data_IF_628126611801
#
_entry.id   IF_628126611801
#
_cell.length_a   1.000
_cell.length_b   1.000
_cell.length_c   1.000
_cell.angle_alpha   90.00
_cell.angle_beta   90.00
_cell.angle_gamma   90.00
#
_symmetry.space_group_name_H-M   'P 1'
#
loop_
_entity.id
_entity.type
_entity.pdbx_description
1 polymer ?
#
# COMPACT_ATOMS: atom_id res chain seq x y z
N UNK A 1 5.52 -31.04 13.50
CA UNK A 1 7.08 -30.48 12.93
C UNK A 1 6.74 -29.12 12.77
N UNK A 2 6.84 -27.83 12.98
CA UNK A 2 6.54 -26.41 12.93
C UNK A 2 7.07 -26.45 11.47
N UNK A 3 6.54 -25.16 10.91
CA UNK A 3 5.95 -24.44 9.43
C UNK A 3 5.79 -23.11 9.91
N UNK A 4 6.56 -22.56 8.42
CA UNK A 4 6.08 -20.89 8.30
C UNK A 4 6.34 -20.78 6.43
N UNK A 5 5.14 -20.16 6.07
CA UNK A 5 4.36 -19.93 4.85
C UNK A 5 5.06 -18.35 4.52
N UNK A 6 5.85 -18.14 3.88
CA UNK A 6 5.58 -16.92 2.74
C UNK A 6 4.73 -17.01 1.47
N UNK A 7 4.09 -15.88 1.26
CA UNK A 7 2.50 -15.83 0.61
C UNK A 7 3.01 -14.57 -0.32
N UNK A 8 2.50 -14.68 -1.50
CA UNK A 8 2.66 -13.56 -2.62
C UNK A 8 1.50 -13.53 -2.86
N UNK A 9 0.59 -12.81 -3.26
CA UNK A 9 -0.82 -12.78 -3.55
C UNK A 9 -0.34 -11.70 -4.98
N UNK A 10 -0.60 -12.20 -6.28
CA UNK A 10 -0.61 -11.64 -7.40
C UNK A 10 -1.72 -11.34 -7.99
N UNK A 11 -1.77 -11.00 -9.39
CA UNK A 11 -3.48 -10.65 -9.97
C UNK A 11 -3.93 -12.07 -10.68
N UNK A 12 -2.81 -12.67 -11.03
CA UNK A 12 -3.19 -14.08 -11.79
C UNK A 12 -3.19 -14.92 -10.74
N UNK A 13 -1.81 -15.74 -10.32
CA UNK A 13 -1.52 -16.70 -9.49
C UNK A 13 -1.15 -16.27 -8.20
N UNK A 14 -1.42 -16.73 -6.85
CA UNK A 14 -1.26 -17.03 -5.56
C UNK A 14 -0.14 -17.63 -5.65
N UNK A 15 1.14 -17.01 -5.36
CA UNK A 15 2.16 -18.05 -4.97
C UNK A 15 2.73 -18.38 -3.66
N UNK A 16 3.23 -19.47 -2.76
CA UNK A 16 3.23 -20.10 -1.65
C UNK A 16 4.58 -21.13 -1.26
N UNK A 17 5.59 -20.50 -0.61
CA UNK A 17 6.63 -21.08 -0.17
C UNK A 17 6.92 -21.69 1.61
N UNK A 18 6.07 -23.08 1.58
CA UNK A 18 6.21 -23.18 2.63
C UNK A 18 7.57 -24.13 3.23
N UNK A 19 7.99 -23.71 4.26
CA UNK A 19 9.61 -23.94 4.55
C UNK A 19 9.21 -24.83 6.51
N UNK A 20 9.90 -26.22 6.56
CA UNK A 20 9.90 -26.80 7.18
C UNK A 20 11.01 -26.18 8.24
N UNK A 21 10.88 -26.56 9.50
CA UNK A 21 12.04 -26.34 10.68
C UNK A 21 13.35 -27.13 10.20
N UNK A 22 13.11 -27.75 9.87
CA UNK A 22 14.69 -28.85 9.32
C UNK A 22 15.19 -27.61 7.70
N UNK A 23 14.56 -26.92 7.53
CA UNK A 23 14.88 -26.04 6.49
C UNK A 23 14.46 -26.31 4.82
N UNK A 24 13.50 -27.61 4.92
CA UNK A 24 13.52 -28.05 3.39
C UNK A 24 11.64 -26.91 3.13
N UNK A 25 12.16 -26.93 2.13
CA UNK A 25 11.27 -25.78 1.06
C UNK A 25 10.59 -26.54 0.08
N UNK A 26 9.19 -26.40 0.28
CA UNK A 26 8.11 -26.41 -0.86
C UNK A 26 7.19 -25.38 -1.46
N UNK A 27 6.98 -25.44 -2.94
CA UNK A 27 6.61 -24.48 -3.53
C UNK A 27 4.81 -25.03 -3.73
N UNK A 28 4.10 -23.86 -3.65
CA UNK A 28 2.44 -23.97 -4.37
C UNK A 28 2.24 -22.93 -5.19
N UNK A 29 1.33 -23.53 -6.05
CA UNK A 29 0.70 -22.31 -6.84
C UNK A 29 -0.85 -22.54 -7.01
N UNK A 30 -1.84 -21.66 -6.63
CA UNK A 30 -2.91 -21.03 -7.22
C UNK A 30 -3.24 -20.71 -7.45
N UNK A 31 -4.66 -20.46 -8.44
CA UNK A 31 -5.02 -19.60 -9.36
C UNK A 31 -5.71 -18.08 -8.41
N UNK A 32 -5.09 -17.13 -8.69
CA UNK A 32 -6.12 -16.00 -7.45
C UNK A 32 -7.67 -15.57 -7.73
N UNK A 33 -7.86 -15.33 -7.03
CA UNK A 33 -9.42 -15.06 -6.55
C UNK A 33 -9.57 -12.95 -6.54
N UNK A 34 -9.77 -12.76 -7.54
CA UNK A 34 -9.45 -11.07 -7.31
C UNK A 34 -10.67 -10.44 -6.78
N UNK A 35 -11.59 -10.86 -7.01
CA UNK A 35 -12.68 -10.54 -5.79
C UNK A 35 -12.64 -10.67 -4.34
N UNK A 36 -12.16 -12.16 -3.86
CA UNK A 36 -11.34 -12.03 -2.52
C UNK A 36 -10.45 -13.05 -2.59
N UNK A 37 -9.21 -12.35 -2.31
CA UNK A 37 -7.71 -12.92 -2.31
C UNK A 37 -7.65 -14.13 -1.35
N UNK A 38 -8.42 -13.65 -0.32
CA UNK A 38 -8.38 -14.68 0.99
C UNK A 38 -8.91 -16.01 0.58
N UNK A 39 -9.50 -16.08 -0.01
CA UNK A 39 -10.44 -17.08 -1.21
C UNK A 39 -8.79 -18.28 -1.27
N UNK A 40 -8.44 -17.82 -2.62
CA UNK A 40 -6.83 -18.08 -2.70
C UNK A 40 -6.15 -18.22 -1.98
N UNK A 41 -6.06 -17.66 -1.08
CA UNK A 41 -4.87 -17.75 0.59
C UNK A 41 -5.29 -19.05 0.81
N UNK A 42 -6.62 -19.02 1.30
CA UNK A 42 -7.05 -20.38 2.12
C UNK A 42 -7.13 -22.13 1.29
N UNK A 43 -7.38 -21.81 0.03
CA UNK A 43 -7.27 -22.88 -0.78
C UNK A 43 -5.42 -23.27 -1.03
N UNK A 44 -4.73 -22.45 -1.20
CA UNK A 44 -3.13 -22.93 -1.31
C UNK A 44 -3.01 -23.64 0.13
N UNK A 45 -3.18 -23.09 1.23
CA UNK A 45 -2.89 -23.65 2.50
C UNK A 45 -3.67 -25.34 2.58
N UNK A 46 -4.89 -25.16 1.91
CA UNK A 46 -5.30 -26.23 2.09
C UNK A 46 -5.15 -27.37 1.25
N UNK A 47 -4.17 -27.08 -0.06
CA UNK A 47 -3.79 -28.01 -0.90
C UNK A 47 -2.30 -28.86 0.04
N UNK A 48 -1.80 -27.48 1.02
CA UNK A 48 -0.81 -28.32 1.59
C UNK A 48 -0.90 -28.81 2.17
N UNK A 49 -1.92 -28.80 3.17
CA UNK A 49 -2.75 -30.10 3.98
C UNK A 49 -2.78 -31.23 3.49
N UNK A 50 -3.83 -31.19 2.35
CA UNK A 50 -4.11 -32.17 1.38
C UNK A 50 -2.77 -32.96 1.16
N UNK A 51 -1.80 -32.26 0.30
CA UNK A 51 -0.36 -33.27 -0.24
C UNK A 51 0.02 -34.45 1.61
N UNK A 52 -0.14 -33.78 2.52
CA UNK A 52 0.51 -34.46 3.99
C UNK A 52 -0.90 -35.16 4.60
N UNK A 53 -2.02 -35.12 4.05
CA UNK A 53 -3.32 -36.37 4.23
C UNK A 53 -3.58 -35.94 5.42
N UNK A 54 -3.62 -34.38 6.17
CA UNK A 54 -4.14 -33.90 7.09
C UNK A 54 -5.20 -32.80 7.14
N UNK A 55 -5.95 -32.72 7.75
CA UNK A 55 -6.99 -31.63 8.02
C UNK A 55 -5.99 -30.36 7.92
N UNK A 56 -7.12 -29.37 7.09
CA UNK A 56 -6.39 -28.17 7.20
C UNK A 56 -6.25 -27.45 8.72
N UNK A 57 -7.59 -27.91 9.91
CA UNK A 57 -6.62 -27.44 11.10
C UNK A 57 -6.28 -27.99 11.83
N UNK A 58 -5.80 -29.10 11.54
CA UNK A 58 -4.41 -30.09 12.25
C UNK A 58 -2.77 -29.14 11.63
N UNK A 59 -3.00 -28.93 10.14
CA UNK A 59 -1.97 -28.21 9.84
C UNK A 59 -1.39 -27.07 10.09
N UNK A 60 -2.22 -26.25 10.13
CA UNK A 60 -2.20 -25.06 11.06
C UNK A 60 -1.85 -24.38 12.28
N UNK A 61 -2.02 -25.27 13.05
CA UNK A 61 -1.49 -25.59 14.32
C UNK A 61 0.43 -25.82 14.22
N UNK A 62 0.71 -26.64 13.43
CA UNK A 62 2.13 -26.26 12.78
C UNK A 62 2.73 -25.01 12.33
N UNK A 63 1.59 -24.67 12.05
CA UNK A 63 2.14 -23.21 11.18
C UNK A 63 2.49 -22.07 12.30
N UNK A 64 3.61 -21.52 12.41
CA UNK A 64 4.03 -20.51 13.65
C UNK A 64 4.15 -19.49 13.15
N UNK A 65 4.51 -19.08 11.96
CA UNK A 65 4.39 -18.28 11.13
C UNK A 65 3.63 -17.78 9.39
N UNK A 66 3.00 -16.79 9.54
CA UNK A 66 2.32 -16.58 7.68
C UNK A 66 2.97 -15.59 7.39
N UNK A 67 3.42 -14.98 6.77
CA UNK A 67 4.29 -14.08 5.94
C UNK A 67 3.27 -13.79 4.58
N UNK A 68 2.64 -12.86 4.50
CA UNK A 68 1.63 -12.02 3.37
C UNK A 68 2.24 -11.22 2.68
N UNK A 69 2.40 -11.82 1.71
CA UNK A 69 2.71 -10.22 0.49
C UNK A 69 1.34 -10.40 -0.53
N UNK A 70 0.84 -8.88 -0.62
CA UNK A 70 -0.13 -8.61 -1.51
C UNK A 70 -0.31 -7.69 -2.80
N UNK A 71 -0.60 -7.63 -3.92
CA UNK A 71 -0.48 -6.29 -4.76
C UNK A 71 -1.88 -5.47 -4.52
N UNK A 72 -3.04 -5.96 -3.91
CA UNK A 72 -4.06 -5.50 -3.92
C UNK A 72 -4.01 -3.94 -3.92
N UNK A 73 -3.24 -3.76 -3.02
CA UNK A 73 -3.44 -2.13 -2.86
C UNK A 73 -2.79 -1.32 -4.07
N UNK A 74 -1.80 -2.00 -4.26
CA UNK A 74 -0.79 -1.37 -5.67
C UNK A 74 -1.63 -1.46 -6.92
N UNK A 75 -3.00 -2.75 -7.13
CA UNK A 75 -3.30 -3.05 -8.44
C UNK A 75 -4.45 -2.12 -8.11
N UNK A 76 -5.18 -1.85 -6.84
CA UNK A 76 -6.34 -0.65 -6.85
C UNK A 76 -5.98 0.71 -7.15
N UNK A 77 -4.77 1.03 -7.23
CA UNK A 77 -4.05 2.58 -7.85
C UNK A 77 -3.64 2.65 -9.00
N UNK A 78 -3.21 1.60 -9.92
CA UNK A 78 -3.09 1.57 -10.63
C UNK A 78 -4.43 1.45 -11.70
N UNK A 79 -5.32 0.80 -11.31
CA UNK A 79 -6.51 0.38 -12.10
C UNK A 79 -7.89 1.50 -11.61
N UNK A 80 -7.41 2.09 -10.59
CA UNK A 80 -8.42 3.51 -9.92
C UNK A 80 -9.43 3.03 -9.18
N UNK A 81 -9.21 1.57 -8.86
CA UNK A 81 -11.07 1.15 -8.30
C UNK A 81 -10.74 0.93 -6.75
N UNK A 82 -9.75 2.14 -6.38
CA UNK A 82 -9.72 2.43 -4.81
C UNK A 82 -11.39 3.08 -4.47
N UNK A 83 -11.99 3.45 -3.17
CA UNK A 83 -13.06 3.92 -2.35
C UNK A 83 -13.07 5.53 -3.05
N UNK A 84 -14.81 5.71 -3.07
CA UNK A 84 -15.17 7.11 -2.65
C UNK A 84 -14.51 8.06 -1.56
N UNK A 85 -12.97 8.92 -1.97
CA UNK A 85 -12.43 9.42 -1.25
C UNK A 85 -12.83 10.65 -0.53
N UNK A 86 -12.73 11.37 0.42
CA UNK A 86 -12.78 13.19 0.72
C UNK A 86 -11.57 13.21 1.34
N UNK A 87 -11.36 15.06 1.07
CA UNK A 87 -9.81 15.67 0.99
C UNK A 87 -10.34 16.87 2.32
N UNK A 88 -9.57 16.72 3.74
CA UNK A 88 -10.04 17.66 4.50
C UNK A 88 -8.48 18.55 4.47
N UNK A 89 -8.41 19.72 3.94
CA UNK A 89 -7.04 20.36 3.96
C UNK A 89 -6.90 22.08 4.33
N UNK A 90 -6.09 22.51 4.06
CA UNK A 90 -6.01 23.95 4.74
C UNK A 90 -6.39 24.77 3.19
N UNK A 91 -7.20 25.83 3.74
CA UNK A 91 -7.86 27.40 3.25
C UNK A 91 -6.98 27.50 2.08
N UNK A 92 -7.55 27.50 1.15
CA UNK A 92 -6.51 27.94 -0.17
C UNK A 92 -5.67 26.80 -0.80
N UNK A 93 -6.01 25.36 -0.24
CA UNK A 93 -4.21 24.44 -0.67
C UNK A 93 -5.34 23.64 -1.28
N UNK A 94 -6.34 23.53 -1.57
CA UNK A 94 -6.78 21.96 -2.17
C UNK A 94 -6.64 21.50 -3.23
N UNK A 95 -5.82 22.58 -4.12
CA UNK A 95 -5.57 21.94 -5.34
C UNK A 95 -4.12 21.52 -5.83
N UNK A 96 -4.20 21.68 -4.33
CA UNK A 96 -2.26 21.01 -4.68
C UNK A 96 -1.68 19.58 -4.57
N UNK A 97 -2.84 18.60 -4.34
CA UNK A 97 -2.95 17.38 -5.17
C UNK A 97 -2.92 17.32 -6.08
N UNK A 98 -3.75 18.37 -6.99
CA UNK A 98 -3.37 18.39 -8.53
C UNK A 98 -2.41 19.12 -9.39
N UNK A 99 -2.34 19.88 -8.54
CA UNK A 99 -1.08 20.60 -9.63
C UNK A 99 0.37 20.52 -8.47
N UNK A 100 0.52 18.77 -8.13
CA UNK A 100 1.61 18.64 -7.55
C UNK A 100 2.35 19.12 -7.12
N UNK A 101 3.82 19.20 -7.80
CA UNK A 101 4.68 20.06 -7.68
C UNK A 101 5.47 21.07 -9.23
N UNK A 102 4.07 21.14 -9.56
CA UNK A 102 4.38 22.04 -10.85
C UNK A 102 5.19 20.93 -12.23
N UNK A 103 6.23 20.07 -12.11
CA UNK A 103 6.94 19.58 -12.65
C UNK A 103 6.43 18.96 -13.68
N UNK A 104 6.72 19.27 -15.14
CA UNK A 104 6.52 18.14 -16.10
C UNK A 104 6.73 16.91 -16.64
N UNK A 105 6.23 16.03 -16.56
CA UNK A 105 7.34 14.75 -16.83
C UNK A 105 7.71 14.68 -18.33
N UNK A 106 6.69 15.41 -18.95
CA UNK A 106 7.06 15.88 -20.74
C UNK A 106 7.25 17.21 -21.01
N UNK A 107 8.63 17.53 -21.00
CA UNK A 107 8.81 19.10 -20.77
C UNK A 107 8.74 19.34 -22.05
N UNK A 108 8.32 18.59 -23.25
CA UNK A 108 8.29 19.19 -24.58
C UNK A 108 7.29 18.98 -25.33
N UNK A 109 6.06 17.82 -25.11
CA UNK A 109 4.85 17.82 -25.45
C UNK A 109 3.94 18.78 -24.56
N UNK A 110 3.36 19.32 -25.53
CA UNK A 110 2.02 20.16 -24.57
C UNK A 110 0.55 19.39 -24.74
N UNK A 111 0.68 17.95 -25.36
CA UNK A 111 -0.46 17.29 -25.24
C UNK A 111 -0.39 16.18 -24.21
N UNK A 112 0.49 16.26 -23.42
CA UNK A 112 0.71 15.00 -22.07
C UNK A 112 -0.07 15.42 -21.08
N UNK A 113 -1.20 14.46 -21.16
CA UNK A 113 -2.05 14.89 -20.09
C UNK A 113 -1.47 15.03 -18.42
N UNK A 114 -2.13 15.52 -17.59
CA UNK A 114 -1.51 15.56 -16.12
C UNK A 114 -2.32 14.32 -15.45
N UNK A 115 -1.45 13.75 -14.51
CA UNK A 115 -2.32 12.47 -13.45
C UNK A 115 -3.24 13.13 -12.86
N UNK A 116 -4.13 11.66 -12.78
CA UNK A 116 -5.13 12.26 -12.33
C UNK A 116 -5.28 11.99 -10.77
N UNK A 117 -5.83 13.05 -10.33
CA UNK A 117 -5.48 12.53 -8.36
C UNK A 117 -6.58 11.59 -8.14
N UNK A 118 -6.21 10.40 -6.92
CA UNK A 118 -7.11 9.68 -6.48
C UNK A 118 -8.27 10.24 -5.70
N UNK A 119 -8.59 11.32 -5.35
CA UNK A 119 -9.69 12.22 -4.75
C UNK A 119 -10.15 13.22 -6.48
N UNK A 120 -11.75 13.54 -6.03
CA UNK A 120 -12.44 13.78 -6.97
C UNK A 120 -11.94 15.88 -6.53
N UNK A 121 -11.60 16.71 -6.96
CA UNK A 121 -11.99 17.82 -6.48
C UNK A 121 -13.43 18.19 -6.09
N UNK A 122 -14.13 18.31 -6.53
CA UNK A 122 -15.54 18.53 -5.46
C UNK A 122 -15.23 18.14 -4.08
N UNK A 123 -14.27 16.73 -3.66
CA UNK A 123 -14.21 16.28 -2.42
C UNK A 123 -12.82 16.88 -1.73
N UNK A 124 -12.33 17.14 -2.38
CA UNK A 124 -11.43 18.23 -1.80
C UNK A 124 -12.14 19.63 -1.15
N UNK A 125 -12.15 19.35 0.37
CA UNK A 125 -12.94 20.63 1.06
C UNK A 125 -11.54 21.29 1.82
N UNK A 126 -11.41 22.40 1.47
CA UNK A 126 -10.81 23.37 2.34
C UNK A 126 -11.73 23.39 3.50
N UNK A 127 -10.80 23.43 4.61
CA UNK A 127 -10.96 23.53 6.30
C UNK A 127 -10.82 25.49 6.58
N UNK A 128 -11.17 26.39 7.38
CA UNK A 128 -10.96 27.41 7.95
C UNK A 128 -10.01 27.40 8.83
N UNK A 129 -8.53 27.09 8.75
CA UNK A 129 -7.78 26.80 9.95
C UNK A 129 -6.43 27.39 9.61
N UNK A 130 -4.99 27.82 10.50
CA UNK A 130 -3.51 27.99 9.24
C UNK A 130 -3.22 27.70 10.81
N UNK A 131 -1.52 27.04 10.28
CA UNK A 131 -0.65 26.96 11.32
C UNK A 131 0.63 27.74 10.15
N UNK A 132 1.97 28.04 11.26
CA UNK A 132 2.80 29.13 10.94
C UNK A 132 4.00 27.79 10.77
N UNK A 133 4.86 28.24 10.26
CA UNK A 133 6.04 27.19 9.90
C UNK A 133 6.65 26.02 11.01
N UNK A 134 6.48 27.02 12.61
CA UNK A 134 6.88 26.58 13.66
C UNK A 134 5.79 25.77 14.63
N UNK A 135 4.74 25.81 13.71
CA UNK A 135 3.41 25.06 14.32
C UNK A 135 2.81 26.21 15.61
N UNK A 136 2.95 27.65 15.10
CA UNK A 136 2.45 28.42 15.79
C UNK A 136 0.60 28.82 15.39
N UNK A 137 -0.46 28.93 15.67
CA UNK A 137 -1.79 28.79 15.54
C UNK A 137 -2.03 30.66 14.95
N UNK A 138 -1.79 30.87 13.59
CA UNK A 138 -2.31 31.68 13.14
C UNK A 138 -3.40 31.73 13.08
N UNK A 139 -4.50 30.96 12.50
CA UNK A 139 -6.20 30.92 12.79
C UNK A 139 -6.43 29.95 13.55
N UNK A 140 -6.84 29.72 14.43
CA UNK A 140 -7.78 28.65 15.27
C UNK A 140 -8.40 27.96 14.04
N UNK A 141 -8.37 26.53 14.05
CA UNK A 141 -9.76 25.54 13.98
C UNK A 141 -11.13 26.15 13.86
N UNK A 142 -11.37 26.59 12.70
CA UNK A 142 -13.09 26.53 12.88
C UNK A 142 -13.85 25.74 12.94
N UNK A 143 -14.98 25.43 13.98
CA UNK A 143 -15.35 24.24 13.99
C UNK A 143 -16.60 23.98 13.40
N UNK A 144 -17.28 25.05 13.32
CA UNK A 144 -18.89 25.28 12.52
C UNK A 144 -18.24 25.34 11.10
N UNK A 145 -17.57 25.71 10.40
CA UNK A 145 -17.10 25.07 9.20
C UNK A 145 -16.32 23.69 8.96
N UNK A 146 -15.79 23.42 9.61
CA UNK A 146 -15.05 21.41 9.51
C UNK A 146 -16.52 20.87 9.79
N UNK A 147 -17.54 21.06 10.85
CA UNK A 147 -18.37 20.57 10.72
C UNK A 147 -18.88 20.53 9.06
N UNK A 148 -19.45 21.25 8.93
CA UNK A 148 -20.40 21.68 7.53
C UNK A 148 -19.37 21.14 6.32
N UNK A 149 -17.91 21.08 6.34
CA UNK A 149 -17.50 20.07 5.27
C UNK A 149 -17.32 18.57 5.48
N UNK A 150 -17.63 18.22 6.49
CA UNK A 150 -17.86 16.79 7.08
C UNK A 150 -18.57 16.35 6.72
N UNK A 151 -20.53 16.97 7.06
CA UNK A 151 -21.67 16.97 6.06
C UNK A 151 -21.81 16.87 5.28
N UNK A 152 -20.95 17.76 4.15
CA UNK A 152 -20.76 17.80 2.80
C UNK A 152 -20.59 16.55 2.20
N UNK A 153 -18.94 16.20 2.94
CA UNK A 153 -18.72 14.42 2.57
C UNK A 153 -19.23 13.30 2.93
N UNK A 154 -19.96 13.35 3.63
CA UNK A 154 -21.68 12.80 4.50
C UNK A 154 -22.47 12.50 3.36
N UNK A 155 -23.21 13.41 2.98
CA UNK A 155 -24.25 13.80 1.66
C UNK A 155 -23.52 13.12 0.44
N UNK A 156 -22.32 13.23 -0.01
CA UNK A 156 -21.47 12.45 -1.03
C UNK A 156 -20.78 11.05 -0.02
N UNK A 157 -21.23 10.61 0.70
CA UNK A 157 -21.33 8.93 0.94
C UNK A 157 -19.54 8.61 0.61
N UNK A 158 -19.06 9.39 1.05
CA UNK A 158 -17.28 8.68 1.38
C UNK A 158 -17.14 8.09 2.21
N UNK A 159 -16.55 6.90 1.24
CA UNK A 159 -16.06 5.51 2.72
C UNK A 159 -14.98 5.91 2.98
N UNK A 160 -13.67 6.81 2.73
CA UNK A 160 -12.88 7.10 3.06
C UNK A 160 -12.43 9.07 3.23
N UNK A 161 -11.54 8.89 4.76
CA UNK A 161 -11.59 10.52 4.36
C UNK A 161 -9.82 10.41 5.41
N UNK A 162 -9.01 11.66 3.93
CA UNK A 162 -7.66 12.40 4.17
C UNK A 162 -7.80 13.10 4.92
N UNK A 163 -7.01 13.42 6.18
CA UNK A 163 -7.16 15.01 7.16
C UNK A 163 -5.30 15.36 6.01
N UNK A 164 -5.58 16.66 5.70
CA UNK A 164 -3.92 16.96 5.57
C UNK A 164 -4.17 18.39 5.64
N UNK A 165 -3.74 19.40 6.43
CA UNK A 165 -3.23 20.50 6.84
C UNK A 165 -1.85 20.85 6.81
N UNK A 166 -1.76 22.22 6.05
CA UNK A 166 -0.51 22.83 6.32
C UNK A 166 0.13 22.75 7.48
N UNK A 167 1.57 22.46 7.61
CA UNK A 167 2.31 22.44 9.07
C UNK A 167 2.39 21.42 9.81
N UNK A 168 0.80 20.79 9.75
CA UNK A 168 0.50 19.94 10.65
C UNK A 168 1.49 18.71 11.35
N UNK A 169 3.20 18.73 10.51
CA UNK A 169 4.47 17.57 11.07
C UNK A 169 5.08 18.45 12.17
N UNK A 170 4.44 19.93 12.07
CA UNK A 170 4.92 20.90 13.40
C UNK A 170 4.02 21.20 14.80
N UNK A 171 3.21 20.95 13.98
CA UNK A 171 1.91 20.54 15.51
C UNK A 171 0.85 20.16 15.26
N UNK A 172 0.34 19.27 15.22
CA UNK A 172 -0.69 17.90 14.40
C UNK A 172 -2.15 18.53 15.62
N UNK A 173 -2.20 19.70 16.36
CA UNK A 173 -3.19 19.59 17.32
C UNK A 173 -4.77 20.09 15.83
N UNK A 174 -4.81 20.61 15.36
CA UNK A 174 -5.99 20.60 14.23
C UNK A 174 -6.25 19.48 13.33
N UNK A 175 -5.04 18.57 12.94
CA UNK A 175 -5.40 17.70 12.21
C UNK A 175 -6.15 16.40 13.73
N UNK A 176 -5.48 16.50 14.47
CA UNK A 176 -6.45 15.63 15.58
C UNK A 176 -7.42 15.68 15.58
N UNK A 177 -7.96 17.26 16.22
CA UNK A 177 -9.21 17.97 16.48
C UNK A 177 -10.42 17.34 15.52
N UNK A 178 -9.46 17.67 14.31
CA UNK A 178 -10.83 17.56 12.82
C UNK A 178 -11.10 15.59 12.32
N UNK A 179 -9.75 15.04 13.13
CA UNK A 179 -9.97 13.54 13.15
C UNK A 179 -11.01 12.99 14.27
N UNK A 180 -11.14 13.56 15.43
CA UNK A 180 -12.03 13.47 16.28
C UNK A 180 -13.88 13.53 15.89
N UNK A 181 -13.50 14.96 15.46
CA UNK A 181 -15.22 15.07 14.81
C UNK A 181 -15.42 14.23 13.61
N UNK A 182 -14.55 13.74 13.01
CA UNK A 182 -14.47 12.82 12.06
C UNK A 182 -15.02 12.03 11.78
N UNK A 183 -14.64 11.23 13.41
CA UNK A 183 -15.27 10.23 13.38
C UNK A 183 -16.39 10.06 14.41
N UNK A 184 -16.48 10.94 14.70
CA UNK A 184 -17.95 10.76 15.38
C UNK A 184 -19.38 11.03 14.05
N UNK A 185 -18.90 12.13 13.43
CA UNK A 185 -19.92 12.32 12.35
C UNK A 185 -20.06 11.45 11.43
N UNK A 186 -18.92 10.38 11.06
CA UNK A 186 -18.79 9.52 9.86
C UNK A 186 -18.13 8.65 10.49
N UNK A 187 -19.18 7.54 11.61
CA UNK A 187 -18.01 6.43 12.00
C UNK A 187 -18.00 5.12 11.92
N UNK A 188 -18.44 5.26 10.03
CA UNK A 188 -17.97 3.87 9.05
C UNK A 188 -16.85 4.74 8.29
N UNK A 189 -16.30 5.89 8.11
CA UNK A 189 -15.39 6.58 7.55
C UNK A 189 -14.34 5.99 7.43
N UNK A 190 -13.25 5.40 6.70
CA UNK A 190 -12.20 5.41 7.20
C UNK A 190 -10.74 6.80 7.15
N UNK A 191 -10.67 7.12 8.12
CA UNK A 191 -9.89 8.02 8.54
C UNK A 191 -8.66 8.08 8.40
N UNK A 192 -7.84 9.00 7.27
CA UNK A 192 -6.36 9.06 7.88
C UNK A 192 -6.06 10.45 7.72
N UNK A 193 -5.45 10.09 8.85
CA UNK A 193 -4.73 11.69 9.84
C UNK A 193 -3.47 11.54 9.04
N UNK A 194 -2.23 13.00 8.45
CA UNK A 194 -1.05 13.03 7.59
C UNK A 194 -0.04 12.79 8.33
N UNK A 195 -0.78 13.41 9.87
CA UNK A 195 0.40 14.03 11.34
C UNK A 195 1.42 12.46 11.54
N UNK A 196 0.19 11.73 11.60
CA UNK A 196 0.00 10.03 12.28
C UNK A 196 0.92 9.44 10.89
N UNK A 197 0.70 9.14 9.63
CA UNK A 197 0.83 8.71 8.72
C UNK A 197 2.28 8.83 7.82
N UNK A 198 2.74 10.34 8.01
CA UNK A 198 3.95 10.86 7.71
C UNK A 198 3.98 12.65 7.85
N UNK A 199 4.59 12.81 8.99
CA UNK A 199 4.94 13.86 9.61
C UNK A 199 6.11 14.50 8.97
N UNK A 200 5.87 15.18 7.66
CA UNK A 200 6.97 15.59 6.85
C UNK A 200 6.47 17.04 6.11
N UNK A 201 7.51 17.79 6.14
CA UNK A 201 7.48 19.38 5.80
C UNK A 201 6.94 18.97 4.05
N UNK A 202 7.50 18.20 3.53
CA UNK A 202 7.07 18.17 1.74
C UNK A 202 5.65 17.99 1.79
N UNK A 203 4.52 19.19 1.68
CA UNK A 203 3.64 19.44 1.89
C UNK A 203 2.90 18.66 0.40
N UNK A 204 3.39 18.72 -0.74
CA UNK A 204 2.53 17.57 -1.62
C UNK A 204 2.82 16.22 -1.66
N UNK A 205 3.74 15.55 -1.12
CA UNK A 205 4.36 14.35 -0.88
C UNK A 205 3.80 13.89 0.27
N UNK A 206 3.02 14.44 1.36
CA UNK A 206 2.44 14.29 2.65
C UNK A 206 1.16 13.94 2.03
N UNK A 207 0.02 15.27 1.61
CA UNK A 207 -0.78 15.02 0.95
C UNK A 207 -1.55 13.72 0.14
N UNK A 208 -0.44 13.92 -0.90
CA UNK A 208 -0.52 12.55 -2.03
C UNK A 208 -0.37 11.11 -1.12
N UNK A 209 0.39 10.81 -0.07
CA UNK A 209 0.60 9.63 0.72
C UNK A 209 -0.88 9.46 1.61
N UNK A 210 -1.02 10.86 1.94
CA UNK A 210 -2.60 10.63 2.77
C UNK A 210 -3.93 10.28 2.04
N UNK A 211 -3.82 10.69 0.82
CA UNK A 211 -4.90 10.13 -0.49
C UNK A 211 -4.83 9.01 -0.84
N UNK A 212 -3.67 8.90 -0.76
CA UNK A 212 -3.29 7.24 -1.35
C UNK A 212 -3.77 6.06 -0.65
N UNK A 213 -3.36 6.19 0.85
CA UNK A 213 -3.76 5.59 2.52
C UNK A 213 -4.94 5.63 2.09
N UNK A 214 -6.11 6.92 2.45
CA UNK A 214 -7.22 6.39 2.52
C UNK A 214 -8.02 5.81 1.52
N UNK A 215 -7.44 6.00 0.23
CA UNK A 215 -8.18 5.35 -1.19
C UNK A 215 -8.16 3.76 -1.33
N UNK A 216 -7.25 3.31 -0.27
CA UNK A 216 -7.06 2.03 -0.66
C UNK A 216 -7.05 1.51 0.85
N UNK A 217 -7.32 1.93 1.73
CA UNK A 217 -7.49 1.43 2.89
C UNK A 217 -8.64 0.80 3.27
N UNK A 218 -9.44 1.18 2.74
CA UNK A 218 -10.91 0.30 3.56
C UNK A 218 -10.73 -1.26 2.29
N UNK A 219 -10.40 -1.23 1.31
CA UNK A 219 -10.05 -2.48 0.36
C UNK A 219 -9.09 -3.28 1.16
N UNK A 220 -7.73 -3.30 1.74
CA UNK A 220 -7.01 -3.36 2.41
C UNK A 220 -7.32 -4.06 3.76
N UNK A 221 -8.25 -3.32 4.45
CA UNK A 221 -9.01 -3.59 5.48
C UNK A 221 -10.04 -5.19 5.46
N UNK A 222 -10.85 -4.45 4.57
CA UNK A 222 -11.87 -5.72 4.22
C UNK A 222 -11.11 -7.16 3.36
N UNK A 223 -9.94 -7.13 3.15
CA UNK A 223 -9.11 -8.25 2.68
C UNK A 223 -8.95 -9.06 3.64
N UNK A 224 -8.09 -8.45 4.89
CA UNK A 224 -7.01 -8.57 5.96
C UNK A 224 -8.18 -9.46 6.97
N UNK A 225 -9.45 -8.03 7.31
CA UNK A 225 -10.04 -8.92 7.98
C UNK A 225 -11.37 -10.58 7.80
N UNK A 226 -11.31 -10.46 6.37
CA UNK A 226 -11.93 -11.73 5.77
C UNK A 226 -10.66 -13.09 6.13
N UNK A 227 -9.29 -12.70 5.92
CA UNK A 227 -8.33 -13.45 5.80
C UNK A 227 -8.19 -13.80 7.39
N UNK A 228 -8.24 -12.88 8.36
CA UNK A 228 -8.13 -13.29 9.86
C UNK A 228 -9.35 -14.29 9.91
N UNK A 229 -10.57 -13.66 9.46
CA UNK A 229 -11.36 -14.46 10.12
C UNK A 229 -11.51 -15.81 9.93
N UNK A 230 -10.90 -16.19 8.31
CA UNK A 230 -11.05 -17.37 7.93
C UNK A 230 -9.90 -18.14 8.40
N UNK A 231 -8.59 -17.73 9.00
CA UNK A 231 -7.71 -18.27 9.77
C UNK A 231 -7.87 -18.67 11.03
N UNK A 232 -8.93 -17.75 11.61
CA UNK A 232 -9.13 -18.16 13.07
C UNK A 232 -10.58 -19.14 13.31
N UNK A 233 -11.63 -19.23 12.01
CA UNK A 233 -12.30 -20.36 12.06
C UNK A 233 -11.40 -22.04 11.82
N UNK A 234 -10.40 -21.66 11.05
CA UNK A 234 -9.78 -23.02 11.20
C UNK A 234 -8.51 -22.97 12.65
N UNK A 235 -8.66 -22.16 13.68
CA UNK A 235 -7.96 -22.49 14.81
C UNK A 235 -6.36 -22.34 14.58
N UNK A 236 -5.98 -21.12 13.86
CA UNK A 236 -5.18 -21.20 13.31
C UNK A 236 -4.20 -19.81 14.51
N UNK A 237 -2.94 -20.51 15.26
CA UNK A 237 -2.56 -20.18 16.41
C UNK A 237 -1.11 -19.53 16.03
N UNK A 238 -0.54 -18.95 15.31
CA UNK A 238 0.89 -18.67 15.04
C UNK A 238 0.46 -17.39 14.31
N UNK A 239 1.33 -16.38 14.21
CA UNK A 239 1.66 -15.11 13.64
C UNK A 239 1.34 -14.60 12.42
N UNK A 240 0.61 -14.19 12.09
CA UNK A 240 -0.11 -13.40 10.60
C UNK A 240 1.48 -12.27 10.35
N UNK A 241 1.76 -11.66 9.82
CA UNK A 241 2.59 -10.50 9.15
C UNK A 241 2.21 -9.76 7.53
N UNK A 242 2.40 -9.25 7.37
CA UNK A 242 1.99 -8.65 6.23
C UNK A 242 3.84 -7.78 5.76
N UNK A 243 3.80 -8.23 4.45
CA UNK A 243 4.82 -7.60 4.04
C UNK A 243 4.86 -6.11 3.79
N UNK A 244 5.59 -5.62 3.89
CA UNK A 244 6.05 -3.59 3.49
C UNK A 244 6.37 -3.41 3.00
N UNK A 245 6.79 -2.62 1.87
CA UNK A 245 7.19 -1.72 0.77
C UNK A 245 8.81 -1.76 1.95
N UNK A 246 9.27 -1.16 2.88
CA UNK A 246 10.63 -1.50 2.94
C UNK A 246 11.52 -2.97 3.13
N UNK A 247 10.47 -3.44 2.41
CA UNK A 247 11.52 -5.25 2.55
C UNK A 247 11.36 -5.79 4.33
N UNK A 248 10.62 -4.77 4.93
CA UNK A 248 10.10 -5.08 6.40
C UNK A 248 8.73 -5.93 6.59
N UNK A 249 8.26 -6.30 7.48
CA UNK A 249 7.07 -7.14 8.13
C UNK A 249 6.31 -6.26 9.14
N UNK A 250 4.84 -6.07 8.48
CA UNK A 250 3.93 -5.41 9.84
C UNK A 250 2.50 -6.02 10.48
N UNK A 251 2.10 -5.98 11.56
CA UNK A 251 0.92 -6.46 12.41
C UNK A 251 -0.06 -6.01 10.79
N UNK A 252 -0.89 -7.14 11.38
CA UNK A 252 -2.45 -6.78 10.25
C UNK A 252 -2.86 -5.83 10.46
N UNK A 253 -3.08 -5.23 12.05
CA UNK A 253 -3.67 -3.76 12.66
C UNK A 253 -2.84 -2.79 11.65
N UNK A 254 -1.87 -2.84 12.14
CA UNK A 254 -1.01 -1.52 11.15
C UNK A 254 -1.17 -2.09 9.73
N UNK A 255 -0.66 -2.53 9.52
CA UNK A 255 -0.56 -2.38 7.90
C UNK A 255 -2.59 -2.20 7.30
N UNK A 256 -3.82 -2.12 7.92
CA UNK A 256 -4.80 -1.64 7.91
C UNK A 256 -5.12 -0.31 8.21
N UNK A 257 -4.65 0.01 9.39
CA UNK A 257 -4.27 1.76 9.68
C UNK A 257 -3.42 2.29 9.01
N UNK A 258 -1.94 1.97 8.20
CA UNK A 258 -1.02 2.50 7.19
C UNK A 258 -0.96 1.57 6.25
N UNK A 259 -2.20 1.53 5.27
CA UNK A 259 -2.29 0.49 3.99
C UNK A 259 -1.49 0.85 2.68
N UNK A 260 -1.08 2.27 2.97
CA UNK A 260 -0.17 2.98 2.22
C UNK A 260 1.50 2.21 2.07
N UNK A 261 1.59 1.44 3.09
CA UNK A 261 2.72 0.89 3.65
C UNK A 261 2.83 -1.10 2.49
N UNK A 262 1.95 -0.87 2.36
CA UNK A 262 1.38 -2.30 1.16
C UNK A 262 1.94 -2.14 0.02
N UNK A 263 2.10 -0.86 -0.82
CA UNK A 263 2.03 0.01 -1.94
C UNK A 263 3.36 -0.93 -2.57
N UNK A 264 3.71 -0.91 -3.06
CA UNK A 264 4.46 -1.67 -3.93
C UNK A 264 5.29 -2.44 -3.34
N UNK A 265 4.62 -3.66 -1.86
CA UNK A 265 5.37 -4.14 -1.35
C UNK A 265 5.40 -5.84 -2.31
N UNK A 266 4.67 -6.20 -3.14
CA UNK A 266 4.79 -7.24 -3.95
C UNK A 266 6.05 -7.60 -4.52
N UNK A 267 7.08 -6.82 -4.92
CA UNK A 267 8.52 -6.65 -5.66
C UNK A 267 9.54 -6.28 -4.38
N UNK A 268 9.40 -5.88 -3.11
CA UNK A 268 10.03 -5.90 -2.05
C UNK A 268 10.62 -7.39 -1.34
N UNK A 269 9.98 -8.23 -1.51
CA UNK A 269 10.30 -9.84 -1.12
C UNK A 269 11.69 -10.17 -1.81
N UNK A 270 11.94 -9.82 -2.92
CA UNK A 270 12.86 -10.00 -4.05
C UNK A 270 14.20 -9.40 -3.50
N UNK A 271 14.27 -8.37 -3.00
CA UNK A 271 16.00 -7.46 -2.84
C UNK A 271 16.26 -8.51 -1.54
N UNK A 272 14.93 -8.24 -0.86
CA UNK A 272 15.59 -9.46 0.76
C UNK A 272 15.63 -11.08 0.69
N UNK A 273 15.09 -11.59 -0.39
CA UNK A 273 15.60 -12.53 -0.75
C UNK A 273 16.93 -12.96 -1.39
N UNK A 274 17.52 -11.97 -2.37
CA UNK A 274 18.46 -11.62 -2.61
C UNK A 274 19.52 -11.28 -1.91
N UNK A 275 19.47 -11.08 -0.66
CA UNK A 275 20.44 -10.84 0.11
C UNK A 275 20.74 -11.90 1.23
N UNK A 276 19.86 -12.72 1.30
CA UNK A 276 19.90 -14.21 1.80
C UNK A 276 20.43 -15.04 0.78
N UNK A 277 19.95 -15.31 -0.41
CA UNK A 277 20.91 -16.31 -1.10
C UNK A 277 21.96 -15.71 -1.89
N UNK A 278 22.29 -14.54 -2.37
CA UNK A 278 23.78 -14.45 -2.64
C UNK A 278 24.79 -14.00 -1.09
N UNK A 279 24.47 -13.95 -0.17
CA UNK A 279 24.68 -13.97 0.96
C UNK A 279 25.33 -15.38 1.03
N UNK A 280 24.57 -16.35 1.08
CA UNK A 280 25.26 -18.03 1.37
C UNK A 280 26.06 -18.13 0.39
N UNK A 281 26.37 -17.90 -0.88
CA UNK A 281 27.31 -18.09 -2.24
C UNK A 281 28.35 -17.04 -2.06
N UNK A 282 28.57 -16.35 -0.69
CA UNK A 282 29.49 -15.38 -0.19
C UNK A 282 29.71 -14.42 -1.22
N UNK A 283 28.59 -13.81 -1.88
CA UNK A 283 28.34 -12.64 -2.40
C UNK A 283 27.82 -11.57 -1.53
N UNK A 284 28.33 -10.18 -1.65
CA UNK A 284 27.95 -8.89 -0.66
C UNK A 284 26.68 -8.39 -1.35
N UNK A 285 27.56 -8.05 -2.84
CA UNK A 285 26.93 -7.23 -3.77
C UNK A 285 25.56 -8.16 -5.14
N UNK A 286 24.49 -8.09 -5.46
CA UNK A 286 24.06 -8.45 -6.43
C UNK A 286 22.64 -7.94 -6.90
N UNK A 287 22.53 -8.06 -8.37
CA UNK A 287 21.39 -7.28 -8.27
C UNK A 287 19.80 -8.24 -8.87
N UNK A 288 19.07 -8.11 -8.45
CA UNK A 288 18.09 -8.53 -7.76
C UNK A 288 16.57 -8.67 -9.42
N UNK A 289 16.60 -9.63 -10.18
CA UNK A 289 15.40 -9.30 -11.22
C UNK A 289 14.27 -10.67 -11.01
N UNK A 290 13.15 -9.54 -11.22
CA UNK A 290 12.06 -10.64 -11.82
C UNK A 290 11.45 -10.27 -12.93
N UNK A 291 10.63 -11.24 -13.42
CA UNK A 291 10.09 -10.68 -14.75
C UNK A 291 9.12 -11.65 -15.04
N UNK A 292 7.93 -11.12 -14.56
CA UNK A 292 6.46 -11.69 -14.66
C UNK A 292 6.00 -11.64 -16.00
N UNK A 293 4.60 -11.70 -16.52
CA UNK A 293 3.83 -12.03 -17.17
C UNK A 293 3.91 -10.11 -18.19
N UNK A 294 3.52 -9.20 -16.95
CA UNK A 294 3.38 -7.95 -17.55
C UNK A 294 4.83 -6.47 -17.34
N UNK A 295 5.42 -7.53 -16.49
CA UNK A 295 6.43 -6.12 -15.66
C UNK A 295 7.64 -6.82 -15.49
N UNK A 296 8.83 -6.02 -15.61
CA UNK A 296 9.84 -5.96 -15.07
C UNK A 296 10.50 -5.69 -13.89
N UNK A 297 10.76 -6.64 -13.19
CA UNK A 297 11.26 -5.48 -11.34
C UNK A 297 12.66 -5.51 -11.08
N UNK A 298 13.44 -4.84 -10.99
CA UNK A 298 14.89 -4.80 -10.70
C UNK A 298 15.28 -3.84 -9.95
N UNK A 299 16.09 -4.69 -8.66
CA UNK A 299 16.75 -3.96 -7.26
C UNK A 299 18.40 -3.81 -6.87
N UNK A 300 18.89 -3.29 -6.79
CA UNK A 300 20.50 -2.91 -6.23
C UNK A 300 20.49 -3.21 -5.10
N UNK A 301 21.52 -4.50 -4.70
CA UNK A 301 21.70 -4.57 -3.44
C UNK A 301 23.37 -4.44 -3.52
N UNK A 302 23.82 -3.69 -2.36
CA UNK A 302 25.15 -3.33 -2.20
C UNK A 302 26.09 -3.43 -0.71
N UNK A 303 26.47 -3.94 -0.33
CA UNK A 303 27.39 -4.12 1.02
C UNK A 303 26.37 -5.11 1.93
N UNK A 304 25.06 -6.05 1.43
CA UNK A 304 24.17 -7.03 1.82
C UNK A 304 22.93 -5.69 2.38
N UNK A 305 22.94 -4.56 1.54
CA UNK A 305 21.79 -3.74 2.22
C UNK A 305 21.27 -3.71 0.64
N UNK A 306 19.72 -3.42 0.69
CA UNK A 306 18.77 -3.22 -0.74
C UNK A 306 18.72 -1.35 -0.55
N UNK A 307 19.00 -1.26 -1.99
CA UNK A 307 18.50 0.18 -1.86
C UNK A 307 17.87 0.86 -1.45
N UNK A 308 17.34 1.69 -0.59
CA UNK A 308 16.06 2.21 -0.40
C UNK A 308 15.64 3.73 -1.23
N UNK A 309 14.37 4.19 -0.97
CA UNK A 309 14.34 5.66 -1.00
C UNK A 309 12.58 6.01 -0.53
N UNK A 310 12.74 7.12 -0.21
CA UNK A 310 11.09 7.84 0.38
C UNK A 310 10.87 8.25 -1.15
N UNK A 311 10.63 7.96 -2.22
CA UNK A 311 10.08 8.39 -3.52
C UNK A 311 9.37 7.27 -4.18
N UNK A 312 8.35 6.98 -3.60
CA UNK A 312 7.40 5.69 -4.52
C UNK A 312 6.96 6.46 -5.66
N UNK A 313 6.05 5.61 -6.70
CA UNK A 313 5.35 6.63 -7.76
C UNK A 313 4.42 4.95 -8.16
N UNK A 314 3.11 5.27 -8.46
CA UNK A 314 2.44 4.31 -8.61
C UNK A 314 1.48 5.08 -9.54
N UNK A 315 1.50 4.91 -10.75
CA UNK A 315 0.25 5.73 -12.15
C UNK A 315 1.00 7.32 -12.26
N UNK A 316 2.17 7.40 -11.44
CA UNK A 316 2.45 8.64 -11.73
C UNK A 316 1.91 9.71 -10.28
N UNK A 317 1.16 8.69 -9.64
CA UNK A 317 0.84 9.40 -7.97
C UNK A 317 1.93 8.84 -7.16
N UNK A 318 2.29 10.06 -6.50
CA UNK A 318 3.69 9.93 -5.39
C UNK A 318 2.90 9.67 -3.88
N UNK A 319 4.05 8.93 -3.48
CA UNK A 319 4.03 7.99 -2.24
C UNK A 319 5.47 8.08 -1.45
N UNK A 320 5.46 8.94 0.05
CA UNK A 320 6.84 9.57 0.40
C UNK A 320 6.83 8.55 1.49
N UNK A 321 6.62 7.55 1.65
CA UNK A 321 6.77 6.71 2.64
C UNK A 321 8.19 5.40 2.31
N UNK A 322 8.93 5.01 3.36
CA UNK A 322 10.07 4.66 3.16
C UNK A 322 10.15 2.97 2.42
N UNK A 323 10.57 2.89 1.62
CA UNK A 323 10.82 1.37 0.59
C UNK A 323 11.67 0.99 0.16
N UNK A 324 11.42 -0.10 -0.36
CA UNK A 324 13.13 -0.47 -1.16
C UNK A 324 12.84 0.00 -2.67
N UNK A 325 14.11 0.68 -3.42
CA UNK A 325 14.56 1.43 -4.53
C UNK A 325 14.05 0.06 -5.52
N UNK A 326 12.90 -0.57 -5.94
CA UNK A 326 12.63 -1.30 -6.99
C UNK A 326 12.38 -0.52 -8.09
N UNK A 327 13.11 -0.70 -9.35
CA UNK A 327 12.96 -0.09 -10.90
C UNK A 327 12.08 -1.09 -11.44
N UNK A 328 10.93 -0.79 -11.72
CA UNK A 328 9.71 -1.46 -12.71
C UNK A 328 9.78 -0.45 -14.42
N UNK A 329 9.79 -1.53 -14.31
CA UNK A 329 9.68 -1.47 -16.42
C UNK A 329 8.67 -1.89 -17.06
N UNK A 330 7.54 -1.74 -17.47
CA UNK A 330 6.24 -2.36 -17.86
C UNK A 330 6.81 -3.46 -19.38
N UNK A 331 7.70 -3.99 -19.15
CA UNK A 331 7.71 -5.17 -20.40
C UNK A 331 7.75 -6.81 -19.13
N UNK A 332 7.64 -7.63 -19.79
CA UNK A 332 7.55 -8.44 -19.03
C UNK A 332 7.03 -10.03 -20.50
N UNK A 333 6.89 -11.31 -20.38
CA UNK A 333 6.97 -12.11 -21.13
C UNK A 333 5.82 -12.37 -21.97
N UNK A 334 4.64 -11.48 -21.43
CA UNK A 334 3.07 -10.93 -22.36
C UNK A 334 3.22 -9.78 -22.59
N UNK A 335 4.29 -9.20 -23.00
CA UNK A 335 4.73 -7.33 -24.01
C UNK A 335 4.52 -8.13 -25.45
N UNK A 336 3.09 -7.81 -25.86
CA UNK A 336 3.00 -7.75 -27.02
C UNK A 336 4.25 -6.85 -28.21
N UNK A 337 4.87 -7.55 -28.61
CA UNK A 337 5.91 -7.23 -29.90
C UNK A 337 4.92 -6.80 -31.11
N UNK A 338 5.27 -4.93 -31.62
CA UNK A 338 4.56 -4.45 -33.23
C UNK A 338 5.87 -4.36 -33.69
N UNK A 339 5.68 -4.72 -35.27
CA UNK A 339 6.13 -3.58 -36.10
C UNK A 339 5.51 -2.46 -36.37
N UNK A 340 6.55 -0.92 -36.39
CA UNK A 340 5.29 0.11 -36.36
C UNK A 340 5.65 0.46 -37.81
N UNK A 341 5.11 1.41 -38.71
CA UNK A 341 4.86 2.13 -39.59
C UNK A 341 6.54 2.17 -40.78
N UNK A 342 7.80 2.02 -39.73
CA UNK A 342 8.57 2.23 -40.57
C UNK A 342 9.32 0.57 -40.29
N UNK A 343 8.91 -0.29 -40.02
CA UNK A 343 8.98 -1.80 -40.12
C UNK A 343 10.10 -2.51 -39.45
N UNK A 344 9.95 -1.73 -38.51
CA UNK A 344 10.81 -2.29 -36.61
C UNK A 344 9.83 -2.96 -35.11
#
# INVERSE_FOLDING_TARGET
>A
MKFKIGIDVGGTFTDFLLTGEDGSTEIYKVLSTPDDPSIATMRGINEMAGSRNISIKDFLRDVTTIVHGTTVTTNAVLTYTGVKTGLLTTEGTRDALEMRRGIREEQYNNRYPNARPVVERYLRLPVRERLDYQGAVLTSLDQDDLKEKIEQLKKEQVEALAICFMNSFANDCHEQAAAVMARELLPDCYITVSAELLPSIRFYDRISTTALNAYVGPILKRYLEALIAKLKKEDFQGILLIMASNGGVVSPPQAMEKAALTLLSGPAGGPVAGVFYAGVQGYDDCITVDMGGTSFDAAVIKNKKPSTTTVGEINRLRTALPMLNVVTIGAGGGSIGWIDEGGL
#
